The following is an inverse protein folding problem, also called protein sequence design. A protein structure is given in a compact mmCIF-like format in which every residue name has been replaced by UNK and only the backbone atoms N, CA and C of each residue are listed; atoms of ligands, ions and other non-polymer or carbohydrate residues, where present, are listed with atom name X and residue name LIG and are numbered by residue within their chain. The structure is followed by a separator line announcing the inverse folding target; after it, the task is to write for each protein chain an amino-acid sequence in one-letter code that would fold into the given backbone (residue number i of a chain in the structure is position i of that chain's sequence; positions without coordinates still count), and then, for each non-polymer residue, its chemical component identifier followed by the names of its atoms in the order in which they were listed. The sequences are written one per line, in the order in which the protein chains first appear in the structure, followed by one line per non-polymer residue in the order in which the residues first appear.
data_IF_758958915821
#
_entry.id   IF_758958915821
#
_cell.length_a   1.000
_cell.length_b   1.000
_cell.length_c   1.000
_cell.angle_alpha   90.00
_cell.angle_beta   90.00
_cell.angle_gamma   90.00
#
_symmetry.space_group_name_H-M   'P 1'
#
loop_
_entity.id
_entity.type
_entity.pdbx_description
1 polymer ?
#
# COMPACT_ATOMS: atom_id res chain seq x y z
N UNK A 1 22.55 19.20 47.01
CA UNK A 1 21.09 19.40 46.77
C UNK A 1 20.93 20.10 45.11
N UNK A 2 21.22 18.68 44.35
CA UNK A 2 21.59 18.96 42.78
C UNK A 2 20.79 19.93 42.30
N UNK A 3 20.54 20.79 41.23
CA UNK A 3 18.99 21.17 40.71
C UNK A 3 18.75 20.50 39.95
N UNK A 4 16.85 20.74 39.77
CA UNK A 4 16.31 19.89 39.09
C UNK A 4 16.70 20.31 37.05
N UNK A 5 17.53 18.73 36.68
CA UNK A 5 17.97 19.19 35.19
C UNK A 5 16.53 19.59 34.58
N UNK A 6 16.18 20.77 33.89
CA UNK A 6 15.18 21.63 32.96
C UNK A 6 15.37 20.40 31.60
N UNK A 7 14.38 20.13 31.56
CA UNK A 7 14.62 18.99 30.07
C UNK A 7 14.66 20.32 29.18
N UNK A 8 15.29 20.11 28.33
CA UNK A 8 15.83 21.29 27.34
C UNK A 8 14.73 21.25 25.98
N UNK A 9 14.65 22.43 25.32
CA UNK A 9 13.25 22.72 24.37
C UNK A 9 13.34 21.02 23.40
N UNK A 10 12.15 20.54 23.30
CA UNK A 10 12.38 18.90 22.85
C UNK A 10 12.08 19.25 21.37
N UNK A 11 13.11 18.62 20.43
CA UNK A 11 13.14 19.18 19.29
C UNK A 11 12.34 18.43 18.33
N UNK A 12 12.09 18.82 17.30
CA UNK A 12 10.75 18.80 16.52
C UNK A 12 10.76 17.16 16.26
N UNK A 13 10.02 16.32 17.40
CA UNK A 13 9.29 14.92 16.73
C UNK A 13 9.48 14.98 15.10
N UNK A 14 10.46 14.82 14.79
CA UNK A 14 10.14 14.42 12.84
C UNK A 14 8.70 12.93 12.85
N UNK A 15 8.00 13.20 13.08
CA UNK A 15 6.87 11.89 13.02
C UNK A 15 7.48 11.83 11.13
N UNK A 16 8.40 10.23 11.35
CA UNK A 16 8.97 9.98 9.98
C UNK A 16 7.85 10.00 8.99
N UNK A 17 7.58 10.05 8.10
CA UNK A 17 6.18 10.00 7.26
C UNK A 17 6.01 9.22 6.72
N UNK A 18 5.29 7.77 7.49
CA UNK A 18 5.89 6.13 7.33
C UNK A 18 4.94 6.44 5.79
N UNK A 19 5.93 6.08 4.77
CA UNK A 19 5.59 6.08 3.80
C UNK A 19 5.01 4.17 3.11
N UNK A 20 4.04 4.32 2.55
CA UNK A 20 2.76 3.34 2.40
C UNK A 20 3.64 2.78 1.48
N UNK A 21 3.90 2.03 1.57
CA UNK A 21 4.81 1.07 0.51
C UNK A 21 3.67 -0.51 0.09
N UNK A 22 3.36 -0.76 -0.81
CA UNK A 22 2.65 -1.79 -1.34
C UNK A 22 2.92 -2.90 -2.80
N UNK A 23 2.74 -3.59 -2.99
CA UNK A 23 2.74 -5.05 -4.25
C UNK A 23 1.60 -5.65 -4.77
N UNK A 24 1.98 -5.57 -6.01
CA UNK A 24 0.93 -6.74 -6.39
C UNK A 24 1.33 -7.76 -7.08
N UNK A 25 1.40 -9.03 -7.23
CA UNK A 25 1.90 -10.38 -7.91
C UNK A 25 1.12 -10.97 -8.09
N UNK A 26 0.97 -11.32 -9.74
CA UNK A 26 0.25 -12.27 -9.76
C UNK A 26 0.72 -13.70 -10.03
N UNK A 27 0.14 -14.90 -9.58
CA UNK A 27 0.09 -15.93 -9.10
C UNK A 27 -0.67 -16.64 -9.91
N UNK A 28 -0.48 -17.28 -11.33
CA UNK A 28 -1.73 -17.33 -12.44
C UNK A 28 -2.73 -16.35 -12.70
N UNK A 29 -3.89 -16.67 -13.15
CA UNK A 29 -4.36 -15.40 -12.98
C UNK A 29 -4.91 -14.93 -11.98
N UNK A 30 -4.48 -15.43 -10.65
CA UNK A 30 -4.95 -14.61 -9.05
C UNK A 30 -4.05 -13.79 -8.65
N UNK A 31 -4.48 -12.71 -9.06
CA UNK A 31 -3.57 -11.18 -7.85
C UNK A 31 -3.97 -11.47 -6.51
N UNK A 32 -2.42 -11.63 -6.10
CA UNK A 32 -1.61 -11.38 -4.46
C UNK A 32 -1.26 -10.50 -4.40
N UNK A 33 -1.59 -9.38 -2.92
CA UNK A 33 -1.34 -8.36 -2.65
C UNK A 33 -0.61 -8.21 -1.35
N UNK A 34 0.50 -7.29 -1.27
CA UNK A 34 0.53 -6.91 -0.05
C UNK A 34 0.87 -5.54 0.26
N UNK A 35 0.89 -5.20 1.45
CA UNK A 35 1.19 -4.05 1.79
C UNK A 35 1.49 -3.46 2.99
N UNK A 36 2.20 -2.46 3.26
CA UNK A 36 2.29 -1.83 4.74
C UNK A 36 1.67 -1.91 5.61
N UNK A 37 0.08 -1.67 5.57
CA UNK A 37 -0.87 -1.58 6.16
C UNK A 37 -2.18 -2.17 5.82
N UNK A 38 -3.38 -2.18 6.34
CA UNK A 38 -4.28 -2.90 5.86
C UNK A 38 -5.04 -2.18 5.09
N UNK A 39 -5.46 -1.05 5.00
CA UNK A 39 -5.61 0.17 4.16
C UNK A 39 -5.47 -0.26 3.01
N UNK A 40 -4.08 0.27 3.07
CA UNK A 40 -3.05 -0.12 1.66
C UNK A 40 -3.62 -1.11 0.97
N UNK A 41 -2.83 -2.12 1.29
CA UNK A 41 -3.39 -3.64 1.03
C UNK A 41 -4.79 -3.86 0.20
N UNK A 42 -5.77 -3.23 1.21
CA UNK A 42 -7.09 -3.42 0.67
C UNK A 42 -6.92 -2.49 -0.82
N UNK A 43 -6.90 -1.44 -0.50
CA UNK A 43 -6.33 -0.44 -1.82
C UNK A 43 -5.70 -1.27 -2.89
N UNK A 44 -4.94 -1.60 -2.76
CA UNK A 44 -3.76 -2.28 -3.98
C UNK A 44 -4.96 -3.60 -4.34
N UNK A 45 -5.64 -4.26 -3.56
CA UNK A 45 -5.95 -5.33 -3.99
C UNK A 45 -7.22 -4.81 -4.63
N UNK A 46 -8.36 -3.85 -4.19
CA UNK A 46 -9.43 -3.27 -5.59
C UNK A 46 -8.68 -2.88 -6.57
N UNK A 47 -7.43 -2.46 -6.50
CA UNK A 47 -7.33 -1.59 -7.90
C UNK A 47 -6.62 -2.88 -8.88
N UNK A 48 -5.90 -3.68 -8.02
CA UNK A 48 -5.27 -5.07 -9.10
C UNK A 48 -6.88 -5.78 -9.53
N UNK A 49 -7.85 -5.91 -8.82
CA UNK A 49 -8.67 -6.88 -9.10
C UNK A 49 -9.51 -6.19 -10.41
N UNK A 50 -9.68 -4.87 -9.93
CA UNK A 50 -10.43 -4.16 -11.13
C UNK A 50 -9.47 -4.12 -12.70
N UNK A 51 -8.19 -3.96 -12.38
CA UNK A 51 -7.43 -3.85 -13.79
C UNK A 51 -7.19 -5.38 -14.32
N UNK A 52 -7.40 -6.12 -13.39
CA UNK A 52 -7.50 -7.67 -13.78
C UNK A 52 -8.43 -8.05 -14.93
N UNK A 53 -9.98 -7.63 -14.00
CA UNK A 53 -11.02 -7.95 -14.73
C UNK A 53 -11.54 -6.79 -16.41
N UNK A 54 -10.46 -5.85 -16.35
CA UNK A 54 -10.38 -5.01 -17.28
C UNK A 54 -9.34 -5.54 -18.35
N UNK A 55 -8.46 -5.89 -17.95
CA UNK A 55 -7.86 -6.86 -19.08
C UNK A 55 -8.23 -7.96 -19.35
N UNK A 56 -9.39 -9.29 -18.39
CA UNK A 56 -9.77 -10.54 -18.81
C UNK A 56 -11.04 -9.78 -19.85
N UNK A 57 -11.72 -9.20 -19.80
CA UNK A 57 -12.97 -8.80 -20.60
C UNK A 57 -12.51 -8.15 -21.85
N UNK A 58 -11.27 -7.17 -21.74
CA UNK A 58 -10.36 -6.99 -22.75
C UNK A 58 -9.87 -8.47 -23.57
N UNK A 59 -9.45 -8.97 -23.35
CA UNK A 59 -9.28 -10.34 -23.80
C UNK A 59 -9.99 -11.02 -24.20
N UNK A 60 -11.04 -11.05 -23.46
CA UNK A 60 -12.39 -12.53 -24.14
C UNK A 60 -12.80 -11.48 -25.02
N UNK A 61 -13.13 -10.21 -25.02
CA UNK A 61 -13.93 -9.38 -26.56
C UNK A 61 -13.12 -8.88 -27.54
N UNK A 62 -11.54 -9.40 -27.56
CA UNK A 62 -10.96 -9.87 -28.42
C UNK A 62 -10.45 -10.78 -29.17
N UNK A 63 -10.85 -11.90 -28.41
CA UNK A 63 -11.03 -13.06 -28.54
C UNK A 63 -12.19 -13.52 -29.28
N UNK A 64 -14.11 -12.83 -29.29
CA UNK A 64 -14.70 -13.32 -29.44
C UNK A 64 -15.26 -11.93 -30.87
N UNK A 65 -14.65 -11.08 -30.83
CA UNK A 65 -14.97 -10.31 -32.09
C UNK A 65 -13.90 -10.16 -33.12
#
# INVERSE_FOLDING_TARGET
MEPPAIPGPEAPSQVPLRRRWGGVVFLGPFPVVFGSDPQMTRTMLVLGAVLFLALLALTIALLLA
#
